data_IF_457744478579
#
_entry.id   IF_457744478579
#
_cell.length_a   1.000
_cell.length_b   1.000
_cell.length_c   1.000
_cell.angle_alpha   90.00
_cell.angle_beta   90.00
_cell.angle_gamma   90.00
#
_symmetry.space_group_name_H-M   'P 1'
#
loop_
_entity.id
_entity.type
_entity.pdbx_description
1 polymer ?
#
# COMPACT_ATOMS: atom_id res chain seq x y z
N UNK A 1 13.07 2.72 3.10
CA UNK A 1 11.93 3.30 3.74
C UNK A 1 10.92 2.31 3.41
N UNK A 2 10.21 1.98 2.18
CA UNK A 2 9.18 1.08 1.76
C UNK A 2 9.77 -0.26 2.23
N UNK A 3 10.67 -0.62 2.32
CA UNK A 3 11.28 -2.02 2.47
C UNK A 3 10.96 -2.24 4.23
N UNK A 4 11.30 -1.26 4.82
CA UNK A 4 10.94 -1.74 6.61
C UNK A 4 9.91 -1.24 6.98
N UNK A 5 8.99 -0.49 5.98
CA UNK A 5 7.84 -0.69 5.60
C UNK A 5 6.80 -2.40 6.07
N UNK A 6 7.43 -3.09 4.96
CA UNK A 6 6.78 -3.94 4.72
C UNK A 6 7.32 -4.70 5.47
N UNK A 7 8.66 -5.21 5.80
CA UNK A 7 9.46 -6.17 7.34
C UNK A 7 8.35 -6.01 8.44
N UNK A 8 8.16 -4.68 8.97
CA UNK A 8 7.41 -4.31 10.12
C UNK A 8 6.01 -4.46 9.69
N UNK A 9 5.18 -5.27 9.23
CA UNK A 9 4.11 -5.74 9.36
C UNK A 9 4.37 -7.19 8.80
N UNK A 10 5.25 -7.71 8.55
CA UNK A 10 5.18 -8.48 8.51
C UNK A 10 5.77 -9.97 9.53
N UNK A 11 6.74 -8.91 10.54
CA UNK A 11 7.31 -9.64 11.28
C UNK A 11 7.00 -10.02 12.49
N UNK A 12 5.64 -9.99 12.64
CA UNK A 12 4.72 -10.37 13.44
C UNK A 12 4.30 -11.96 12.95
N UNK A 13 3.97 -12.19 11.62
CA UNK A 13 3.80 -13.43 11.18
C UNK A 13 4.99 -14.61 11.41
N UNK A 14 6.05 -14.05 11.78
CA UNK A 14 6.97 -14.85 12.28
C UNK A 14 6.70 -15.60 13.49
N UNK A 15 5.89 -14.91 14.45
CA UNK A 15 6.52 -15.17 16.18
C UNK A 15 5.03 -15.73 16.37
N UNK A 16 3.90 -15.74 16.05
CA UNK A 16 2.99 -16.50 17.19
C UNK A 16 1.23 -16.42 16.64
N UNK A 17 0.61 -17.57 17.13
CA UNK A 17 -0.32 -17.88 17.11
C UNK A 17 -1.28 -16.42 17.85
N UNK A 18 -1.12 -15.97 19.05
CA UNK A 18 -1.45 -15.09 19.80
C UNK A 18 -1.60 -13.59 18.37
N UNK A 19 -0.69 -13.53 17.91
CA UNK A 19 -0.89 -12.16 16.73
C UNK A 19 -1.69 -12.85 15.56
N UNK A 20 -1.44 -13.86 15.67
CA UNK A 20 -2.90 -14.08 14.58
C UNK A 20 -4.07 -13.99 15.04
N UNK A 21 -4.60 -14.51 16.36
CA UNK A 21 -5.80 -14.44 16.91
C UNK A 21 -5.95 -12.96 17.13
N UNK A 22 -5.24 -12.06 17.58
CA UNK A 22 -5.43 -10.55 17.87
C UNK A 22 -5.84 -10.19 15.72
N UNK A 23 -5.38 -10.58 14.81
CA UNK A 23 -5.60 -10.02 14.01
C UNK A 23 -6.67 -10.73 13.29
N UNK A 24 -7.46 -11.49 13.67
CA UNK A 24 -8.33 -12.18 13.27
C UNK A 24 -9.36 -11.46 14.07
N UNK A 25 -9.37 -11.00 15.42
CA UNK A 25 -10.13 -10.04 15.97
C UNK A 25 -10.14 -8.65 15.25
N UNK A 26 -9.00 -8.06 14.49
CA UNK A 26 -8.74 -7.01 14.03
C UNK A 26 -9.83 -6.89 13.16
N UNK A 27 -9.88 -7.84 11.60
CA UNK A 27 -10.49 -8.52 10.93
C UNK A 27 -11.71 -8.40 10.72
N UNK A 28 -12.68 -8.88 11.91
CA UNK A 28 -13.82 -9.14 12.19
C UNK A 28 -14.13 -7.62 12.77
N UNK A 29 -13.68 -7.17 13.33
CA UNK A 29 -14.36 -5.26 13.67
C UNK A 29 -14.31 -5.00 12.68
N UNK A 30 -13.02 -4.49 11.33
CA UNK A 30 -13.43 -4.52 9.99
C UNK A 30 -14.71 -4.90 8.90
N UNK A 31 -14.98 -5.64 9.32
CA UNK A 31 -16.32 -6.38 8.99
C UNK A 31 -17.60 -6.15 9.27
N UNK A 32 -17.69 -6.40 11.03
CA UNK A 32 -18.91 -6.16 11.83
C UNK A 32 -18.21 -5.38 12.77
N UNK A 33 -17.90 -3.87 12.90
CA UNK A 33 -17.51 -3.26 13.33
C UNK A 33 -18.56 -2.80 14.90
N UNK A 34 -18.12 -2.86 16.00
CA UNK A 34 -18.71 -2.86 17.30
C UNK A 34 -18.23 -1.15 17.77
N UNK A 35 -18.37 -0.92 19.12
CA UNK A 35 -18.55 0.42 19.60
C UNK A 35 -17.04 1.02 20.10
N UNK A 36 -15.93 0.12 19.70
CA UNK A 36 -14.49 0.10 19.68
C UNK A 36 -14.32 0.82 18.06
N UNK A 37 -14.77 0.41 17.74
CA UNK A 37 -14.18 1.37 15.66
C UNK A 37 -13.61 2.35 15.49
N UNK A 38 -14.30 3.09 16.14
CA UNK A 38 -13.88 4.58 15.92
C UNK A 38 -12.20 4.99 16.99
N UNK A 39 -11.79 4.35 17.78
CA UNK A 39 -10.63 4.17 18.31
C UNK A 39 -9.41 3.11 17.57
N UNK A 40 -10.16 2.36 17.22
CA UNK A 40 -9.50 1.34 16.18
C UNK A 40 -8.68 1.79 14.91
N UNK A 41 -9.98 2.83 14.35
CA UNK A 41 -9.48 3.24 12.95
C UNK A 41 -8.28 4.35 13.20
N UNK A 42 -8.43 5.07 14.11
CA UNK A 42 -7.72 6.46 14.83
C UNK A 42 -6.21 5.88 14.74
N UNK A 43 -6.11 4.76 15.70
CA UNK A 43 -4.96 4.20 16.09
C UNK A 43 -4.15 3.40 15.01
N UNK A 44 -5.07 2.23 14.64
CA UNK A 44 -4.31 1.02 14.07
C UNK A 44 -4.48 1.48 12.32
N UNK A 45 -5.45 2.20 11.85
CA UNK A 45 -5.86 2.72 10.57
C UNK A 45 -4.97 4.16 10.01
N UNK A 46 -5.57 5.10 10.68
CA UNK A 46 -5.47 6.54 9.89
C UNK A 46 -3.89 6.51 10.28
N UNK A 47 -3.15 6.79 11.67
CA UNK A 47 -1.80 6.80 11.79
C UNK A 47 -0.86 6.45 11.13
N UNK A 48 -0.80 4.97 10.58
CA UNK A 48 0.14 4.10 9.94
C UNK A 48 0.24 4.77 8.41
N UNK A 49 -1.55 5.23 7.79
CA UNK A 49 -1.93 5.64 6.65
C UNK A 49 -1.23 6.68 6.30
N UNK A 50 -1.32 7.74 7.16
CA UNK A 50 -0.62 9.40 7.33
C UNK A 50 1.14 9.30 6.70
N UNK A 51 1.57 8.39 7.85
CA UNK A 51 2.59 7.87 8.17
C UNK A 51 3.16 8.00 6.42
N UNK A 52 2.76 6.85 5.51
CA UNK A 52 3.14 6.44 4.30
C UNK A 52 2.76 7.30 3.28
N UNK A 53 1.42 7.85 3.54
CA UNK A 53 0.97 9.20 2.56
C UNK A 53 2.00 10.42 2.53
N UNK A 54 2.48 10.70 3.45
CA UNK A 54 3.57 11.56 3.79
C UNK A 54 5.23 10.66 3.28
N UNK A 55 5.25 10.22 3.28
CA UNK A 55 6.44 9.37 2.81
C UNK A 55 6.72 9.70 1.38
N UNK A 56 5.45 9.37 0.88
CA UNK A 56 4.99 8.96 -0.61
C UNK A 56 4.73 11.20 -1.43
N UNK A 57 4.05 11.62 -0.69
CA UNK A 57 4.01 12.57 -1.04
C UNK A 57 5.33 13.67 -1.19
N UNK A 58 6.49 13.28 -0.05
CA UNK A 58 8.02 13.76 -0.43
C UNK A 58 8.57 12.85 -1.39
N UNK A 59 8.50 11.87 -1.61
CA UNK A 59 9.28 11.67 -2.36
C UNK A 59 8.73 11.99 -3.61
N UNK A 60 7.60 11.82 -4.28
CA UNK A 60 6.85 12.51 -5.45
C UNK A 60 6.64 14.42 -5.76
N UNK A 61 7.10 14.49 -4.69
CA UNK A 61 7.05 16.03 -4.42
C UNK A 61 5.89 16.87 -4.71
N UNK A 62 4.84 16.39 -3.91
CA UNK A 62 3.53 16.23 -4.06
C UNK A 62 3.79 17.38 -3.04
N UNK A 63 2.88 18.77 -2.50
CA UNK A 63 2.97 19.52 -1.44
C UNK A 63 1.91 19.16 -0.98
N UNK A 64 0.71 18.93 -1.38
CA UNK A 64 -0.14 18.92 -0.76
C UNK A 64 -1.18 17.41 -1.11
N UNK A 65 -1.20 16.28 -0.31
CA UNK A 65 -2.08 14.87 -0.95
C UNK A 65 -3.43 15.34 -1.07
N UNK A 66 -3.54 14.92 -2.51
CA UNK A 66 -4.73 14.68 -3.22
C UNK A 66 -5.38 13.32 -3.18
N UNK A 67 -6.40 12.89 -3.88
CA UNK A 67 -6.96 11.54 -3.74
C UNK A 67 -6.66 10.77 -4.81
N UNK A 68 -5.74 11.00 -5.50
CA UNK A 68 -4.48 9.65 -6.18
C UNK A 68 -3.54 9.57 -4.73
N UNK A 69 -2.86 10.47 -4.67
CA UNK A 69 -2.32 10.05 -3.81
C UNK A 69 -2.84 9.37 -2.36
N UNK A 70 -3.95 9.32 -1.84
CA UNK A 70 -4.92 8.48 -1.24
C UNK A 70 -4.79 6.91 -1.77
N UNK A 71 -5.27 6.93 -3.21
CA UNK A 71 -5.23 5.77 -3.90
C UNK A 71 -4.07 4.85 -3.41
N UNK A 72 -3.18 5.68 -4.06
CA UNK A 72 -2.00 5.29 -4.36
C UNK A 72 -1.24 4.24 -2.61
N UNK A 73 -1.51 5.27 -1.42
CA UNK A 73 -1.36 4.85 -0.36
C UNK A 73 -1.97 3.53 -0.12
N UNK A 74 -3.43 3.55 0.12
CA UNK A 74 -4.38 2.34 0.22
C UNK A 74 -3.82 1.22 -0.74
N UNK A 75 -3.61 1.67 -2.11
CA UNK A 75 -2.91 0.07 -2.84
C UNK A 75 -2.03 0.10 -2.35
N UNK A 76 -0.25 0.74 -1.78
CA UNK A 76 0.65 -0.05 -1.15
C UNK A 76 0.26 -1.00 0.19
N UNK A 77 -0.37 -0.20 1.05
CA UNK A 77 -0.77 -0.71 2.05
C UNK A 77 -1.64 -2.17 1.47
N UNK A 78 -3.24 -1.87 1.02
CA UNK A 78 -3.13 -3.47 0.48
C UNK A 78 -2.29 -4.49 0.29
N UNK A 79 -0.84 -4.21 -0.26
CA UNK A 79 0.31 -4.91 -0.44
C UNK A 79 0.60 -6.13 -0.01
N UNK A 80 0.43 -5.67 1.51
CA UNK A 80 0.89 -6.48 2.77
C UNK A 80 -0.09 -6.79 3.51
N UNK A 81 -1.52 -6.30 3.33
CA UNK A 81 -2.74 -7.02 4.11
C UNK A 81 -3.02 -8.16 3.44
N UNK A 82 -3.15 -8.65 2.16
CA UNK A 82 -2.95 -10.06 2.30
C UNK A 82 -2.60 -11.07 2.52
N UNK A 83 -1.12 -11.18 3.09
CA UNK A 83 -0.74 -11.91 3.95
C UNK A 83 -1.54 -12.38 5.23
N UNK A 84 -2.12 -11.05 5.74
CA UNK A 84 -2.68 -11.40 6.84
C UNK A 84 -4.16 -11.83 6.33
N UNK A 85 -4.95 -11.33 5.12
CA UNK A 85 -6.16 -11.74 5.39
C UNK A 85 -6.22 -12.58 4.14
N UNK A 86 -5.46 -13.28 3.86
CA UNK A 86 -5.48 -14.08 2.77
C UNK A 86 -4.42 -15.45 3.04
N UNK A 87 -4.22 -15.50 4.36
CA UNK A 87 -3.35 -16.32 5.04
C UNK A 87 -3.77 -17.84 4.65
N UNK A 88 -4.81 -18.88 5.11
CA UNK A 88 -5.32 -19.55 5.04
C UNK A 88 -5.46 -20.30 3.33
N UNK A 89 -5.78 -19.04 3.00
CA UNK A 89 -6.13 -19.69 1.22
C UNK A 89 -4.15 -19.66 0.84
N UNK A 90 -3.16 -18.95 1.09
CA UNK A 90 -2.19 -18.51 0.72
C UNK A 90 -1.45 -20.56 1.45
N UNK A 91 -1.89 -20.80 2.48
CA UNK A 91 -1.09 -22.45 2.88
C UNK A 91 -2.06 -23.12 2.13
N UNK A 92 -3.15 -22.67 1.54
CA UNK A 92 -4.00 -23.90 1.19
C UNK A 92 -3.63 -23.98 -0.57
N UNK A 93 -3.29 -22.85 -1.42
CA UNK A 93 -2.97 -23.13 -2.80
C UNK A 93 -1.27 -22.69 -2.85
N UNK A 94 -0.28 -22.13 -2.09
CA UNK A 94 0.48 -22.31 -2.05
C UNK A 94 1.85 -22.27 -1.09
N UNK A 95 2.09 -23.11 -0.02
CA UNK A 95 2.25 -23.44 1.40
C UNK A 95 4.15 -23.18 1.66
N UNK A 96 4.42 -22.50 0.49
CA UNK A 96 6.25 -22.81 0.74
C UNK A 96 5.88 -21.51 0.89
N UNK A 97 4.98 -20.51 0.57
CA UNK A 97 4.65 -19.07 0.41
C UNK A 97 4.50 -17.94 1.97
N UNK A 98 3.83 -18.96 3.20
CA UNK A 98 3.28 -18.82 4.38
C UNK A 98 4.59 -19.37 5.00
N UNK A 99 6.11 -19.92 4.96
CA UNK A 99 6.56 -20.32 5.76
C UNK A 99 7.53 -19.02 6.29
N UNK A 100 8.05 -19.07 7.85
CA UNK A 100 8.90 -18.31 7.96
C UNK A 100 10.14 -17.83 7.22
N UNK A 101 10.43 -18.75 6.49
CA UNK A 101 11.61 -18.22 5.37
C UNK A 101 11.31 -17.82 4.21
N UNK A 102 9.79 -17.48 3.89
CA UNK A 102 9.60 -16.97 3.06
C UNK A 102 9.54 -15.66 2.68
N UNK A 103 9.59 -14.74 4.08
CA UNK A 103 8.82 -13.58 4.42
C UNK A 103 9.65 -12.79 4.09
N UNK A 104 11.06 -13.07 3.88
CA UNK A 104 11.99 -11.61 3.04
C UNK A 104 11.62 -11.53 1.68
N UNK A 105 11.97 -12.65 1.31
CA UNK A 105 11.43 -12.46 0.04
C UNK A 105 10.04 -11.90 -0.53
N UNK A 106 9.30 -11.65 0.74
CA UNK A 106 7.89 -11.11 0.36
C UNK A 106 8.35 -9.50 0.73
N UNK A 107 8.85 -9.34 1.47
CA UNK A 107 9.23 -8.37 2.12
C UNK A 107 10.04 -7.67 0.74
N UNK A 108 10.84 -8.29 0.22
CA UNK A 108 11.63 -7.67 -1.38
C UNK A 108 10.60 -7.55 -2.33
N UNK A 109 9.61 -8.60 -2.79
CA UNK A 109 8.82 -8.34 -3.61
C UNK A 109 7.81 -7.40 -3.71
N UNK A 110 7.15 -7.05 -2.43
CA UNK A 110 6.17 -6.28 -2.15
C UNK A 110 6.64 -4.88 -1.90
N UNK A 111 7.77 -4.79 -1.64
CA UNK A 111 8.97 -3.81 -2.19
C UNK A 111 8.94 -3.32 -3.70
N UNK A 112 9.18 -3.89 -4.34
CA UNK A 112 9.47 -3.90 -5.98
C UNK A 112 8.12 -3.81 -6.33
N UNK A 113 6.79 -4.36 -6.12
CA UNK A 113 5.74 -3.67 -6.48
C UNK A 113 5.02 -2.50 -5.91
N UNK A 114 5.19 -1.84 -5.08
CA UNK A 114 5.38 -0.45 -4.39
C UNK A 114 6.30 0.38 -5.31
N UNK A 115 7.34 0.24 -5.69
CA UNK A 115 7.82 1.14 -6.33
C UNK A 115 7.71 0.81 -7.74
N UNK A 116 7.09 0.02 -8.40
CA UNK A 116 6.37 0.28 -9.19
C UNK A 116 5.50 1.04 -9.71
N UNK A 117 4.19 0.96 -8.73
CA UNK A 117 3.24 1.79 -8.34
C UNK A 117 3.97 3.42 -8.46
N UNK A 118 4.73 3.41 -7.37
CA UNK A 118 5.23 5.04 -7.49
C UNK A 118 5.60 5.60 -8.53
N UNK A 119 6.34 4.66 -9.20
CA UNK A 119 6.95 5.13 -10.15
C UNK A 119 6.25 5.41 -11.70
N UNK A 120 5.01 4.49 -11.67
CA UNK A 120 3.65 4.55 -12.39
C UNK A 120 3.15 5.82 -12.14
N UNK A 121 2.54 6.40 -10.92
CA UNK A 121 2.17 7.28 -10.41
C UNK A 121 2.91 8.43 -10.95
N UNK A 122 4.41 8.88 -11.02
CA UNK A 122 5.02 10.02 -10.90
C UNK A 122 5.23 10.15 -12.53
N UNK A 123 4.91 8.87 -13.44
CA UNK A 123 4.92 9.08 -14.91
C UNK A 123 3.79 10.09 -15.18
N UNK A 124 2.64 9.50 -14.78
CA UNK A 124 1.17 9.71 -15.29
C UNK A 124 0.91 11.34 -14.32
N UNK A 125 1.62 11.62 -13.63
CA UNK A 125 1.61 13.08 -12.73
C UNK A 125 2.90 14.15 -13.79
N UNK A 126 4.22 13.73 -14.10
CA UNK A 126 4.72 13.90 -15.42
C UNK A 126 4.22 14.28 -16.49
N UNK A 127 3.28 13.52 -17.33
CA UNK A 127 2.00 13.59 -18.23
C UNK A 127 0.97 14.65 -18.31
N UNK A 128 0.86 14.75 -16.96
CA UNK A 128 -0.63 15.80 -16.94
C UNK A 128 -0.14 17.19 -17.07
N UNK A 129 1.54 17.05 -15.92
CA UNK A 129 2.37 18.77 -15.74
C UNK A 129 2.68 19.00 -17.16
N UNK A 130 2.91 18.16 -18.44
CA UNK A 130 3.08 18.23 -19.68
C UNK A 130 2.27 19.32 -20.45
N UNK A 131 2.58 20.30 -21.34
CA UNK A 131 1.08 20.96 -22.16
C UNK A 131 1.55 20.22 -23.04
N UNK A 132 0.24 20.03 -23.27
CA UNK A 132 -0.75 19.20 -24.80
C UNK A 132 0.44 20.15 -25.93
N UNK A 133 0.96 19.41 -27.16
CA UNK A 133 1.66 20.05 -28.60
C UNK A 133 0.27 21.50 -28.52
N UNK A 134 0.88 22.33 -29.22
CA UNK A 134 0.05 23.28 -29.77
C UNK A 134 0.00 22.42 -31.21
N UNK A 135 -1.59 22.45 -31.33
CA UNK A 135 -1.64 22.22 -32.46
C UNK A 135 -1.63 23.54 -33.63
N UNK A 136 -0.06 22.64 -34.36
CA UNK A 136 0.33 23.79 -35.15
C UNK A 136 -0.87 24.35 -36.16
N UNK A 137 -1.80 25.33 -36.25
CA UNK A 137 -2.51 26.08 -36.96
C UNK A 137 -2.10 25.77 -38.79
N UNK A 138 -2.10 24.88 -39.26
CA UNK A 138 -1.45 25.10 -40.81
C UNK A 138 -2.18 26.39 -41.23
N UNK A 139 -1.33 27.08 -42.30
CA UNK A 139 -1.29 28.75 -42.62
C UNK A 139 -2.94 28.91 -43.76
N UNK A 140 -3.52 29.48 -43.74
CA UNK A 140 -4.56 29.79 -44.50
C UNK A 140 -3.64 29.50 -46.00
N UNK A 141 -4.06 28.78 -46.50
CA UNK A 141 -3.85 28.36 -48.21
C UNK A 141 -4.43 30.24 -49.83
N UNK A 142 -4.04 30.83 -49.57
CA UNK A 142 -4.00 31.73 -50.63
C UNK A 142 -4.23 31.22 -52.09
#
# INVERSE_FOLDING_TARGET
ALQRYFESYLEPLRHDDLMRQSLRLHMRELLDPTHVWPELIERECRTPHMALLRLLCQHLGVARADDDMHRLTFSIAALVMQMWTQHDVLQAVAPRLTRPQALSAWAQRLTGYALAMVHSEAERRRALASPAPSSRKAPPHA
#
